data_IF_157352808227
#
_entry.id   IF_157352808227
#
_cell.length_a   1.000
_cell.length_b   1.000
_cell.length_c   1.000
_cell.angle_alpha   90.00
_cell.angle_beta   90.00
_cell.angle_gamma   90.00
#
_symmetry.space_group_name_H-M   'P 1'
#
loop_
_entity.id
_entity.type
_entity.pdbx_description
1 polymer ?
#
# COMPACT_ATOMS: atom_id res chain seq x y z
N UNK A 1 -1.96 6.75 29.05
CA UNK A 1 -1.30 7.92 29.44
C UNK A 1 -0.31 7.54 29.10
N UNK A 2 0.33 7.61 28.07
CA UNK A 2 2.21 7.98 27.46
C UNK A 2 2.18 9.17 26.98
N UNK A 3 3.12 9.63 27.58
CA UNK A 3 3.82 11.24 27.10
C UNK A 3 4.23 11.39 25.78
N UNK A 4 3.87 12.54 25.47
CA UNK A 4 4.11 13.20 24.35
C UNK A 4 5.75 13.18 23.69
N UNK A 5 5.52 12.13 22.89
CA UNK A 5 7.26 11.39 22.25
C UNK A 5 6.68 12.20 20.85
N UNK A 6 8.00 12.96 19.90
CA UNK A 6 8.10 13.10 18.78
C UNK A 6 7.15 12.10 18.02
N UNK A 7 6.96 12.19 17.12
CA UNK A 7 6.23 11.32 16.32
C UNK A 7 7.31 11.39 14.83
N UNK A 8 7.97 10.23 14.37
CA UNK A 8 8.56 10.25 13.43
C UNK A 8 8.11 8.99 12.35
N UNK A 9 8.35 9.73 10.58
CA UNK A 9 7.37 8.63 9.99
C UNK A 9 8.53 8.18 9.27
N UNK A 10 8.41 7.01 8.75
CA UNK A 10 9.85 6.70 7.75
C UNK A 10 9.19 5.18 6.47
N UNK A 11 9.77 5.39 5.66
CA UNK A 11 9.46 4.84 4.32
C UNK A 11 10.70 4.01 3.94
N UNK A 12 10.48 2.66 3.77
CA UNK A 12 11.57 1.68 3.41
C UNK A 12 11.39 1.05 1.73
N UNK A 13 12.68 1.37 1.27
CA UNK A 13 12.58 0.96 -0.09
C UNK A 13 13.76 -0.04 -0.34
N UNK A 14 13.57 -1.08 -1.21
CA UNK A 14 15.50 -1.41 -1.24
C UNK A 14 15.22 -1.53 -3.36
N UNK A 15 16.05 -0.91 -3.47
CA UNK A 15 16.86 -1.33 -5.03
C UNK A 15 17.24 -2.19 -5.76
N UNK A 16 17.40 -2.52 -7.09
CA UNK A 16 17.79 -3.28 -7.51
C UNK A 16 18.26 -2.82 -9.12
N UNK A 17 19.51 -2.30 -9.18
CA UNK A 17 19.56 -1.62 -11.01
C UNK A 17 19.66 -2.40 -12.05
N UNK A 18 19.25 -2.47 -13.14
CA UNK A 18 19.37 -2.38 -14.44
C UNK A 18 18.75 -3.15 -15.25
N UNK A 19 17.89 -2.63 -16.78
CA UNK A 19 18.11 -3.06 -18.01
C UNK A 19 16.64 -2.34 -18.09
N UNK A 20 16.72 -1.51 -19.26
CA UNK A 20 17.12 0.27 -19.04
C UNK A 20 15.36 0.91 -18.49
N UNK A 21 14.19 0.44 -19.41
CA UNK A 21 13.08 1.47 -18.83
C UNK A 21 11.86 1.03 -18.82
N UNK A 22 11.90 -0.45 -19.53
CA UNK A 22 10.63 -1.53 -19.75
C UNK A 22 10.72 -2.36 -18.10
N UNK A 23 11.32 -3.15 -17.72
CA UNK A 23 12.10 -3.17 -16.73
C UNK A 23 12.30 -2.76 -15.58
N UNK A 24 12.31 -1.05 -15.93
CA UNK A 24 12.39 0.03 -15.12
C UNK A 24 11.17 -0.06 -14.14
N UNK A 25 9.97 0.33 -14.96
CA UNK A 25 8.69 0.38 -14.79
C UNK A 25 7.63 -0.81 -14.15
N UNK A 26 8.59 -2.18 -14.53
CA UNK A 26 7.62 -3.39 -14.53
C UNK A 26 5.93 -3.39 -14.83
N UNK A 27 5.74 -2.51 -16.47
CA UNK A 27 4.81 -2.15 -16.80
C UNK A 27 3.43 -2.62 -15.77
N UNK A 28 3.37 -3.50 -15.14
CA UNK A 28 2.10 -4.13 -14.54
C UNK A 28 2.21 -3.34 -12.98
N UNK A 29 3.41 -2.98 -12.43
CA UNK A 29 3.80 -2.25 -11.11
C UNK A 29 4.12 -1.36 -11.35
N UNK A 30 3.23 0.41 -11.09
CA UNK A 30 3.79 1.34 -11.22
C UNK A 30 3.83 2.21 -10.14
N UNK A 31 2.87 2.16 -8.99
CA UNK A 31 3.38 2.27 -7.44
C UNK A 31 4.43 1.58 -6.33
N UNK A 32 5.67 1.70 -6.40
CA UNK A 32 5.93 1.12 -5.25
C UNK A 32 5.01 0.59 -3.96
N UNK A 33 5.13 -0.36 -3.49
CA UNK A 33 4.29 -0.76 -1.72
C UNK A 33 4.94 0.11 -0.96
N UNK A 34 3.84 1.16 -0.72
CA UNK A 34 4.21 2.18 0.39
C UNK A 34 3.96 1.72 1.87
N UNK A 35 4.76 1.47 2.70
CA UNK A 35 4.33 1.60 4.20
C UNK A 35 4.53 3.04 4.66
N UNK A 36 3.90 3.38 5.53
CA UNK A 36 4.22 4.79 6.55
C UNK A 36 3.74 4.31 7.39
N UNK A 37 5.31 4.07 8.49
CA UNK A 37 4.91 3.50 9.74
C UNK A 37 5.05 4.68 10.93
N UNK A 38 4.70 4.31 12.24
CA UNK A 38 5.05 4.53 13.33
C UNK A 38 6.21 4.16 14.12
N UNK A 39 7.66 5.04 13.97
CA UNK A 39 8.37 4.54 14.68
C UNK A 39 8.98 4.55 16.25
N UNK A 40 9.19 3.57 17.09
CA UNK A 40 9.42 3.79 18.02
C UNK A 40 11.33 3.97 18.50
N UNK A 41 11.88 4.31 19.22
CA UNK A 41 13.30 4.03 19.92
C UNK A 41 13.08 2.44 20.85
N UNK A 42 14.27 1.71 20.80
CA UNK A 42 14.62 0.56 21.35
C UNK A 42 15.78 0.57 21.76
N UNK A 43 16.20 -0.18 23.06
CA UNK A 43 17.61 0.22 23.74
C UNK A 43 18.19 -1.37 22.89
N UNK A 44 19.44 -0.94 22.67
CA UNK A 44 20.04 -1.80 22.29
C UNK A 44 20.16 -2.81 23.14
N UNK A 45 20.52 -4.61 22.70
CA UNK A 45 21.08 -5.33 23.79
C UNK A 45 22.80 -5.47 24.23
N UNK A 46 23.38 -4.88 23.61
CA UNK A 46 24.80 -4.75 24.38
C UNK A 46 24.65 -3.67 25.80
N UNK A 47 25.49 -4.32 26.31
CA UNK A 47 25.79 -3.93 28.01
C UNK A 47 25.94 -1.95 27.76
N UNK A 48 26.61 -1.87 27.02
CA UNK A 48 26.23 -0.20 27.11
C UNK A 48 25.84 0.22 27.11
N UNK A 49 24.10 -0.02 26.67
CA UNK A 49 22.62 0.71 26.92
C UNK A 49 22.98 2.11 26.27
N UNK A 50 23.60 2.46 25.69
CA UNK A 50 24.07 3.77 24.91
C UNK A 50 23.54 3.84 23.54
N UNK A 51 23.55 2.86 22.72
CA UNK A 51 22.61 2.63 21.93
C UNK A 51 21.37 2.39 21.26
N UNK A 52 20.74 3.30 21.27
CA UNK A 52 19.36 3.17 20.22
C UNK A 52 18.69 2.75 19.39
N UNK A 53 18.32 1.77 19.19
CA UNK A 53 17.88 1.34 17.81
C UNK A 53 16.54 1.68 17.01
N UNK A 54 16.07 2.62 16.24
CA UNK A 54 14.84 2.50 15.50
C UNK A 54 13.95 0.98 15.24
N UNK A 55 12.42 1.20 15.66
CA UNK A 55 11.86 -0.02 15.42
C UNK A 55 10.38 0.42 15.13
N UNK A 56 10.00 -0.26 14.00
CA UNK A 56 8.40 0.12 13.69
C UNK A 56 7.55 -0.56 14.71
N UNK A 57 6.49 0.52 15.33
CA UNK A 57 5.77 0.47 16.28
C UNK A 57 4.69 -0.29 15.15
N UNK A 58 3.94 0.66 14.52
CA UNK A 58 2.66 -0.03 13.76
C UNK A 58 2.56 0.60 12.30
N UNK A 59 2.05 0.10 11.48
CA UNK A 59 1.69 0.74 10.10
C UNK A 59 0.75 1.84 10.55
N UNK A 60 0.56 3.06 9.76
CA UNK A 60 -0.25 4.26 9.54
C UNK A 60 -1.24 4.15 8.15
N UNK A 61 -0.30 3.56 7.33
CA UNK A 61 -0.85 3.42 6.29
C UNK A 61 0.23 2.50 5.66
N UNK A 62 -0.84 1.25 4.87
CA UNK A 62 -0.25 0.86 3.86
C UNK A 62 -0.69 0.57 2.19
N UNK A 63 -0.05 1.24 1.45
CA UNK A 63 -0.61 1.24 -0.51
C UNK A 63 -0.22 0.49 -1.14
N UNK A 64 -0.77 -0.45 -1.74
CA UNK A 64 -0.77 -1.58 -2.74
C UNK A 64 -1.49 -1.10 -4.25
N UNK A 65 -0.74 -1.48 -5.13
CA UNK A 65 -0.88 -1.34 -6.64
C UNK A 65 -1.26 -1.66 -7.19
N UNK A 66 -2.20 -2.38 -8.55
CA UNK A 66 -2.07 -3.19 -9.91
C UNK A 66 -2.23 -2.83 -10.77
N UNK A 67 -1.95 -2.95 -11.43
CA UNK A 67 -2.57 -2.06 -13.09
C UNK A 67 -3.02 -3.03 -13.90
N UNK A 68 -2.72 -4.48 -13.91
CA UNK A 68 -3.25 -5.08 -14.73
C UNK A 68 -4.78 -5.36 -14.45
N UNK A 69 -5.12 -5.20 -16.17
CA UNK A 69 -6.64 -5.04 -16.73
C UNK A 69 -6.93 -6.44 -16.66
N UNK A 70 -7.81 -6.46 -15.87
CA UNK A 70 -9.08 -7.95 -16.29
C UNK A 70 -8.15 -9.39 -15.39
N UNK A 71 -7.21 -8.97 -14.85
CA UNK A 71 -6.44 -10.30 -13.85
C UNK A 71 -7.07 -10.14 -12.60
N UNK A 72 -8.05 -11.08 -12.09
CA UNK A 72 -8.70 -11.02 -10.80
C UNK A 72 -7.50 -11.39 -9.58
N UNK A 73 -6.71 -12.45 -10.20
CA UNK A 73 -5.96 -13.36 -9.71
C UNK A 73 -4.71 -12.11 -9.48
N UNK A 74 -4.35 -11.24 -9.90
CA UNK A 74 -3.35 -10.76 -9.94
C UNK A 74 -3.55 -9.44 -8.76
N UNK A 75 -4.82 -8.75 -9.32
CA UNK A 75 -5.64 -8.24 -7.69
C UNK A 75 -5.37 -9.07 -6.17
N UNK A 76 -5.86 -10.17 -6.80
CA UNK A 76 -6.54 -10.81 -4.88
C UNK A 76 -4.84 -11.06 -4.51
N UNK A 77 -3.53 -11.05 -4.99
CA UNK A 77 -2.39 -11.42 -4.30
C UNK A 77 -2.16 -9.60 -3.59
N UNK A 78 -2.58 -8.43 -4.40
CA UNK A 78 -2.00 -7.27 -3.67
C UNK A 78 -3.10 -6.94 -2.38
N UNK A 79 -4.47 -7.58 -2.85
CA UNK A 79 -5.69 -7.24 -1.80
C UNK A 79 -5.28 -8.18 -0.67
N UNK A 80 -4.54 -9.55 -0.73
CA UNK A 80 -3.82 -10.27 0.43
C UNK A 80 -2.96 -9.50 1.08
N UNK A 81 -2.43 -8.56 0.68
CA UNK A 81 -0.89 -8.43 1.58
C UNK A 81 -1.59 -7.20 2.21
N UNK A 82 -3.07 -6.35 1.27
CA UNK A 82 -3.38 -5.51 2.31
C UNK A 82 -4.22 -6.32 3.76
N UNK A 83 -4.95 -7.53 3.34
CA UNK A 83 -5.49 -8.01 4.41
C UNK A 83 -4.81 -8.44 5.38
N UNK A 84 -3.55 -8.56 5.07
CA UNK A 84 -2.71 -9.45 6.02
C UNK A 84 -1.43 -8.25 6.71
N UNK A 85 -1.59 -7.07 6.08
CA UNK A 85 -1.09 -6.25 7.27
C UNK A 85 -1.77 -5.05 7.81
N UNK A 86 -0.71 -5.19 9.63
CA UNK A 86 -1.23 -4.73 10.57
C UNK A 86 -1.44 -2.92 10.72
N UNK A 87 -2.79 -2.12 10.27
CA UNK A 87 -2.40 -0.71 9.50
C UNK A 87 -3.20 -0.46 9.70
N UNK A 88 -3.73 1.07 10.22
CA UNK A 88 -5.13 1.54 10.62
C UNK A 88 -5.27 2.56 9.63
N UNK A 89 -4.94 2.21 8.41
CA UNK A 89 -5.18 2.87 6.57
C UNK A 89 -4.65 1.78 5.53
N UNK A 90 -5.16 1.48 4.82
CA UNK A 90 -5.10 0.67 3.81
C UNK A 90 -5.81 1.41 2.15
N UNK A 91 -4.72 1.26 1.15
CA UNK A 91 -5.38 2.26 -0.22
C UNK A 91 -5.12 1.18 -1.13
N UNK A 92 -5.62 0.69 -1.48
CA UNK A 92 -5.75 -0.46 -3.06
C UNK A 92 -5.83 0.75 -4.22
N UNK A 93 -4.67 0.85 -4.88
CA UNK A 93 -4.52 2.00 -6.65
C UNK A 93 -4.82 0.73 -7.52
N UNK A 94 -5.91 0.12 -8.48
CA UNK A 94 -5.96 -0.25 -9.46
C UNK A 94 -6.35 0.75 -10.89
N UNK A 95 -6.06 0.24 -11.95
CA UNK A 95 -6.55 0.86 -13.25
C UNK A 95 -7.93 0.72 -13.34
N UNK A 96 -8.25 1.93 -14.32
CA UNK A 96 -9.64 1.77 -15.37
C UNK A 96 -9.60 0.84 -15.82
N UNK A 97 -10.34 -0.41 -15.57
CA UNK A 97 -10.65 -1.38 -16.34
C UNK A 97 -11.88 -0.31 -17.25
N UNK A 98 -12.45 -1.01 -18.65
CA UNK A 98 -13.54 -0.67 -19.36
C UNK A 98 -14.57 -1.50 -18.46
N UNK A 99 -14.68 -2.13 -17.32
CA UNK A 99 -15.89 -2.69 -16.72
C UNK A 99 -16.00 -2.80 -15.73
N UNK A 100 -17.15 -2.02 -15.10
CA UNK A 100 -17.33 -2.47 -13.52
C UNK A 100 -17.30 -3.23 -12.58
N UNK A 101 -17.17 -4.62 -13.48
CA UNK A 101 -17.20 -5.84 -13.17
C UNK A 101 -15.85 -5.83 -12.09
N UNK A 102 -14.80 -4.81 -12.58
CA UNK A 102 -13.63 -5.48 -11.71
C UNK A 102 -13.54 -4.38 -10.42
N UNK A 103 -13.86 -3.37 -10.72
CA UNK A 103 -14.08 -3.02 -9.37
C UNK A 103 -15.31 -3.54 -8.27
N UNK A 104 -16.29 -3.67 -9.09
CA UNK A 104 -17.37 -4.42 -7.77
C UNK A 104 -16.74 -5.29 -7.55
N UNK A 105 -15.89 -6.47 -7.77
CA UNK A 105 -15.53 -7.79 -7.66
C UNK A 105 -14.31 -7.27 -6.56
N UNK A 106 -13.16 -6.22 -6.99
CA UNK A 106 -12.43 -5.26 -5.65
C UNK A 106 -13.21 -5.47 -4.31
N UNK A 107 -14.12 -4.59 -4.24
CA UNK A 107 -14.89 -4.44 -3.34
C UNK A 107 -15.55 -4.85 -2.92
N UNK A 108 -16.04 -5.98 -3.16
CA UNK A 108 -16.78 -6.94 -2.67
C UNK A 108 -15.74 -8.10 -1.62
N UNK A 109 -14.31 -8.53 -2.48
CA UNK A 109 -13.70 -9.30 -2.07
C UNK A 109 -12.59 -8.45 -0.82
N UNK A 110 -12.70 -7.04 -0.61
CA UNK A 110 -11.76 -6.62 0.49
C UNK A 110 -12.85 -6.66 1.76
N UNK A 111 -14.31 -6.56 0.95
CA UNK A 111 -14.84 -6.55 2.35
C UNK A 111 -15.36 -7.74 3.34
N UNK A 112 -14.64 -8.97 1.98
CA UNK A 112 -14.95 -10.29 2.74
C UNK A 112 -13.35 -10.59 3.87
N UNK A 113 -11.98 -10.03 3.00
CA UNK A 113 -10.57 -10.64 3.56
C UNK A 113 -10.35 -9.24 4.68
N UNK A 114 -11.00 -8.07 5.31
CA UNK A 114 -10.50 -7.44 6.08
C UNK A 114 -11.47 -7.43 7.04
N UNK A 115 -11.09 -6.88 8.38
CA UNK A 115 -11.75 -7.10 9.17
C UNK A 115 -12.44 -5.44 9.52
N UNK A 116 -13.77 -5.17 8.84
CA UNK A 116 -14.11 -4.13 9.01
C UNK A 116 -14.17 -3.24 10.50
N UNK A 117 -14.11 -3.35 11.23
CA UNK A 117 -14.19 -2.61 13.01
C UNK A 117 -13.34 -1.92 13.16
N UNK A 118 -12.24 -2.28 12.35
CA UNK A 118 -10.66 -1.62 13.04
C UNK A 118 -9.72 -1.17 11.95
N UNK A 119 -10.22 -1.06 10.90
CA UNK A 119 -9.29 -0.21 9.59
C UNK A 119 -10.19 0.49 8.75
N UNK A 120 -9.27 1.38 8.03
CA UNK A 120 -9.99 2.27 6.92
C UNK A 120 -9.37 1.40 5.84
N UNK A 121 -10.02 1.33 4.95
CA UNK A 121 -10.03 0.83 3.19
C UNK A 121 -10.30 1.92 2.39
N UNK A 122 -9.59 2.20 1.53
CA UNK A 122 -10.01 3.17 0.28
C UNK A 122 -9.45 2.31 -0.90
N UNK A 123 -10.12 2.29 -1.45
CA UNK A 123 -9.79 2.29 -3.18
C UNK A 123 -9.58 3.61 -4.06
N UNK A 124 -8.88 3.64 -4.90
CA UNK A 124 -8.29 4.31 -5.70
C UNK A 124 -7.89 3.95 -7.08
N UNK A 125 -9.18 4.42 -8.29
CA UNK A 125 -9.22 4.26 -9.58
C UNK A 125 -8.66 5.18 -10.36
N UNK A 126 -7.78 4.71 -10.97
CA UNK A 126 -6.90 5.61 -11.97
C UNK A 126 -6.74 5.04 -13.45
N UNK A 127 -6.24 6.08 -13.65
CA UNK A 127 -6.36 5.36 -15.56
C UNK A 127 -5.44 4.50 -15.32
N UNK A 128 -5.24 3.71 -16.31
CA UNK A 128 -4.08 2.70 -16.76
C UNK A 128 -3.12 3.77 -17.42
N UNK A 129 -1.42 3.58 -16.85
CA UNK A 129 -0.39 4.29 -16.58
C UNK A 129 -0.38 4.38 -18.67
N UNK A 130 -0.36 3.52 -19.24
CA UNK A 130 -0.12 3.85 -20.96
C UNK A 130 -1.54 5.27 -21.59
N UNK A 131 -2.18 5.27 -20.77
CA UNK A 131 -3.24 6.54 -21.00
C UNK A 131 -3.15 7.77 -20.23
N UNK A 132 -2.32 7.94 -19.43
CA UNK A 132 -2.54 9.08 -18.70
C UNK A 132 -2.09 10.37 -19.53
N UNK A 133 -1.13 10.43 -20.27
CA UNK A 133 -0.98 11.53 -21.49
C UNK A 133 -2.31 12.15 -21.65
N UNK A 134 -3.35 11.39 -21.59
CA UNK A 134 -4.69 11.86 -22.43
C UNK A 134 -5.81 11.70 -21.43
N UNK A 135 -5.85 10.78 -19.87
CA UNK A 135 -6.97 10.48 -19.35
C UNK A 135 -5.91 11.09 -17.93
N UNK A 136 -6.76 11.46 -17.10
CA UNK A 136 -6.83 12.18 -15.76
C UNK A 136 -7.70 12.20 -15.03
N UNK A 137 -8.96 11.16 -15.31
CA UNK A 137 -9.87 10.76 -14.07
C UNK A 137 -9.39 10.29 -13.23
N UNK A 138 -9.01 10.48 -11.83
CA UNK A 138 -9.31 9.91 -10.23
C UNK A 138 -10.09 9.99 -9.47
N UNK A 139 -10.81 8.51 -9.59
CA UNK A 139 -12.26 8.35 -8.19
C UNK A 139 -11.33 7.86 -7.18
N UNK A 140 -11.15 8.30 -5.91
CA UNK A 140 -11.17 7.73 -4.93
C UNK A 140 -12.47 7.58 -3.71
N UNK A 141 -12.60 6.57 -3.13
CA UNK A 141 -14.01 6.53 -2.10
C UNK A 141 -12.76 5.35 -0.90
N UNK A 142 -13.43 6.03 -0.15
CA UNK A 142 -13.36 4.84 1.32
C UNK A 142 -14.40 3.94 1.39
N UNK A 143 -14.42 2.91 1.14
CA UNK A 143 -14.83 1.37 1.49
C UNK A 143 -15.81 1.18 2.51
N UNK A 144 -14.68 1.22 3.49
CA UNK A 144 -14.86 0.55 4.80
C UNK A 144 -14.19 1.66 6.09
#
# INVERSE_FOLDING_TARGET
GLPDKPLFFRSFYGNNPNKATAEIFNLNEFLFDIVIAQMIEINSASQSNTKKLQAIYCGKWIVESEFQTNNSRALLLDLNKLAIAKSENKLFIMSDCNKNTMKDWVIKTAKELMNMEEENFYLAIVPHPKDWTSKENIEVQKII
#
